data_IF_610433847857
#
_entry.id   IF_610433847857
#
_cell.length_a   1.000
_cell.length_b   1.000
_cell.length_c   1.000
_cell.angle_alpha   90.00
_cell.angle_beta   90.00
_cell.angle_gamma   90.00
#
_symmetry.space_group_name_H-M   'P 1'
#
loop_
_entity.id
_entity.type
_entity.pdbx_description
1 polymer ?
#
# COMPACT_ATOMS: atom_id res chain seq x y z
N UNK A 1 -7.83 23.01 -11.45
CA UNK A 1 -6.72 21.69 -11.69
C UNK A 1 -7.74 20.91 -11.80
N UNK A 2 -7.91 20.26 -13.42
CA UNK A 2 -9.20 18.97 -13.33
C UNK A 2 -8.47 17.65 -12.64
N UNK A 3 -9.47 17.52 -11.89
CA UNK A 3 -9.18 16.19 -10.20
C UNK A 3 -9.46 14.84 -11.12
N UNK A 4 -9.88 14.81 -12.73
CA UNK A 4 -10.24 13.59 -13.19
C UNK A 4 -9.22 12.89 -13.47
N UNK A 5 -8.09 14.39 -14.05
CA UNK A 5 -6.78 13.89 -14.79
C UNK A 5 -6.09 13.52 -13.24
N UNK A 6 -6.04 13.97 -12.49
CA UNK A 6 -4.84 13.56 -11.14
C UNK A 6 -5.68 12.25 -10.76
N UNK A 7 -6.65 12.12 -10.82
CA UNK A 7 -7.31 10.84 -10.29
C UNK A 7 -6.83 9.26 -11.04
N UNK A 8 -6.71 9.65 -12.40
CA UNK A 8 -6.83 8.33 -13.17
C UNK A 8 -5.00 8.46 -12.63
N UNK A 9 -4.30 9.59 -13.00
CA UNK A 9 -2.25 9.37 -13.04
C UNK A 9 -2.07 8.73 -11.75
N UNK A 10 -2.82 9.08 -10.26
CA UNK A 10 -2.61 7.97 -9.85
C UNK A 10 -3.27 6.62 -9.35
N UNK A 11 -4.31 6.48 -9.88
CA UNK A 11 -5.00 5.11 -10.31
C UNK A 11 -3.73 4.03 -11.51
N UNK A 12 -3.73 5.22 -12.23
CA UNK A 12 -1.88 4.87 -13.10
C UNK A 12 -0.53 4.50 -12.19
N UNK A 13 -0.35 5.00 -11.15
CA UNK A 13 0.89 4.95 -10.57
C UNK A 13 0.68 3.89 -9.73
N UNK A 14 -0.52 3.41 -9.37
CA UNK A 14 -0.84 2.02 -8.20
C UNK A 14 -0.59 0.86 -9.29
N UNK A 15 -0.83 0.85 -10.47
CA UNK A 15 -0.54 -0.27 -11.11
C UNK A 15 0.70 -0.23 -11.43
N UNK A 16 1.68 1.04 -11.79
CA UNK A 16 2.55 1.09 -12.66
C UNK A 16 3.90 0.76 -11.22
N UNK A 17 3.71 0.87 -9.53
CA UNK A 17 4.58 0.87 -8.94
C UNK A 17 4.47 -0.77 -8.37
N UNK A 18 3.56 -1.44 -8.89
CA UNK A 18 3.27 -2.62 -8.50
C UNK A 18 3.77 -3.91 -9.34
N UNK A 19 4.04 -3.41 -10.93
CA UNK A 19 4.70 -4.03 -11.65
C UNK A 19 6.61 -3.70 -11.17
N UNK A 20 7.04 -2.49 -11.18
CA UNK A 20 8.18 -1.79 -10.51
C UNK A 20 8.85 -2.88 -9.20
N UNK A 21 8.01 -3.23 -7.97
CA UNK A 21 7.77 -4.17 -7.14
C UNK A 21 7.60 -5.51 -7.34
N UNK A 22 7.23 -5.75 -8.30
CA UNK A 22 7.15 -7.46 -9.12
C UNK A 22 8.29 -7.55 -9.66
N UNK A 23 9.36 -6.29 -10.82
CA UNK A 23 10.18 -6.92 -11.22
C UNK A 23 11.24 -7.20 -10.08
N UNK A 24 11.68 -6.03 -8.97
CA UNK A 24 12.33 -5.68 -8.01
C UNK A 24 12.40 -6.89 -7.27
N UNK A 25 11.52 -7.76 -7.10
CA UNK A 25 11.46 -8.90 -5.99
C UNK A 25 11.74 -9.99 -7.10
N UNK A 26 11.38 -10.48 -8.04
CA UNK A 26 11.51 -11.67 -9.30
C UNK A 26 13.08 -12.18 -9.24
N UNK A 27 13.89 -11.56 -8.45
CA UNK A 27 15.15 -11.95 -8.55
C UNK A 27 15.94 -11.98 -7.06
N UNK A 28 14.82 -12.14 -5.72
CA UNK A 28 15.04 -12.01 -4.82
C UNK A 28 14.42 -13.01 -3.83
N UNK A 29 15.71 -13.72 -3.05
CA UNK A 29 14.97 -15.10 -2.78
C UNK A 29 14.46 -15.25 -1.33
N UNK A 30 13.63 -15.73 -1.05
CA UNK A 30 13.08 -16.26 0.71
C UNK A 30 14.18 -15.88 1.52
N UNK A 31 15.17 -16.23 1.67
CA UNK A 31 16.63 -15.74 2.44
C UNK A 31 17.10 -14.35 2.44
N UNK A 32 17.23 -13.71 1.20
CA UNK A 32 17.56 -12.38 0.77
C UNK A 32 16.31 -11.62 1.71
N UNK A 33 15.28 -11.59 1.34
CA UNK A 33 14.29 -11.30 2.07
C UNK A 33 13.63 -11.31 3.59
N UNK A 34 14.39 -12.07 3.88
CA UNK A 34 14.36 -12.57 5.64
C UNK A 34 15.02 -11.68 6.41
N UNK A 35 16.71 -11.84 5.85
CA UNK A 35 17.92 -11.44 6.40
C UNK A 35 17.96 -10.16 6.19
N UNK A 36 18.22 -9.43 4.86
CA UNK A 36 18.76 -7.90 5.67
C UNK A 36 17.99 -7.11 5.81
N UNK A 37 18.55 -5.89 6.55
CA UNK A 37 17.26 -5.09 7.10
C UNK A 37 18.16 -3.97 6.78
N UNK A 38 16.82 -2.74 6.66
CA UNK A 38 17.13 -1.35 6.49
C UNK A 38 17.97 -0.70 7.57
N UNK A 39 18.93 -0.14 7.38
CA UNK A 39 20.08 0.63 8.52
C UNK A 39 20.30 -0.72 9.69
N UNK A 40 20.25 -2.04 9.28
CA UNK A 40 21.01 -2.74 9.84
C UNK A 40 19.88 -3.45 11.27
N UNK A 41 19.20 -2.76 12.05
CA UNK A 41 18.29 -3.10 12.67
C UNK A 41 16.79 -2.97 12.23
N UNK A 42 16.20 -2.39 11.85
CA UNK A 42 14.88 -1.91 10.91
C UNK A 42 14.27 -3.37 10.37
N UNK A 43 13.27 -3.01 9.29
CA UNK A 43 12.50 -4.10 8.69
C UNK A 43 13.53 -4.44 7.74
N UNK A 44 12.80 -5.61 7.13
CA UNK A 44 13.44 -7.06 5.94
C UNK A 44 12.36 -6.34 4.91
N UNK A 45 12.68 -6.68 3.65
CA UNK A 45 12.30 -6.79 2.83
C UNK A 45 11.14 -7.32 2.70
N UNK A 46 10.81 -8.37 3.18
CA UNK A 46 9.61 -9.14 3.75
C UNK A 46 8.61 -8.51 4.47
N UNK A 47 9.32 -8.08 5.54
CA UNK A 47 8.75 -6.99 6.45
C UNK A 47 7.85 -5.74 5.87
N UNK A 48 8.62 -5.29 4.92
CA UNK A 48 8.16 -4.43 4.01
C UNK A 48 6.98 -4.73 3.07
N UNK A 49 7.36 -5.91 2.26
CA UNK A 49 6.21 -6.29 1.73
C UNK A 49 4.85 -7.00 2.32
N UNK A 50 5.21 -7.34 3.39
CA UNK A 50 3.84 -7.57 4.11
C UNK A 50 3.11 -6.50 4.55
N UNK A 51 3.44 -4.89 5.11
CA UNK A 51 3.30 -3.84 5.38
C UNK A 51 2.53 -3.33 4.12
N UNK A 52 2.79 -3.10 3.20
CA UNK A 52 2.65 -3.06 1.65
C UNK A 52 1.07 -3.66 1.51
N UNK A 53 1.09 -5.01 1.68
CA UNK A 53 -0.12 -5.94 1.72
C UNK A 53 -0.97 -5.52 2.70
N UNK A 54 -0.93 -4.86 3.80
CA UNK A 54 -2.11 -4.93 4.60
C UNK A 54 -2.56 -3.75 4.60
N UNK A 55 -1.47 -2.58 4.68
CA UNK A 55 -1.87 -0.97 4.22
C UNK A 55 -3.26 -1.42 3.13
N UNK A 56 -2.67 -1.70 1.85
CA UNK A 56 -3.16 -2.11 0.77
C UNK A 56 -4.87 -2.11 0.83
N UNK A 57 -5.10 -3.23 1.82
CA UNK A 57 -6.32 -3.86 2.93
C UNK A 57 -7.01 -3.09 3.89
N UNK A 58 -5.78 -2.14 4.20
CA UNK A 58 -6.39 -1.14 5.16
C UNK A 58 -6.80 0.45 4.52
N UNK A 59 -6.24 0.56 3.59
CA UNK A 59 -6.74 1.80 2.59
C UNK A 59 -7.87 1.25 1.90
N UNK A 60 -7.95 0.52 0.73
CA UNK A 60 -9.33 -0.32 0.50
C UNK A 60 -10.06 0.25 1.58
N UNK A 61 -10.67 -0.50 2.41
CA UNK A 61 -11.76 -0.63 3.59
C UNK A 61 -12.24 0.96 3.55
N UNK A 62 -10.83 1.87 4.05
CA UNK A 62 -11.32 3.22 4.29
C UNK A 62 -11.83 3.83 2.83
N UNK A 63 -11.66 3.70 1.78
CA UNK A 63 -12.27 3.88 0.68
C UNK A 63 -13.69 3.51 0.67
N UNK A 64 -13.93 2.17 0.98
CA UNK A 64 -15.29 1.27 1.18
C UNK A 64 -16.19 1.92 2.57
N UNK A 65 -15.06 2.64 3.80
CA UNK A 65 -15.96 3.50 4.39
C UNK A 65 -16.85 4.53 4.03
N UNK A 66 -15.91 5.41 2.88
CA UNK A 66 -16.09 6.60 2.54
C UNK A 66 -17.20 6.58 1.68
N UNK A 67 -17.41 5.64 0.80
CA UNK A 67 -18.33 4.86 -0.33
C UNK A 67 -19.63 4.88 0.56
N UNK A 68 -19.93 4.22 1.78
CA UNK A 68 -20.85 3.50 2.11
C UNK A 68 -21.27 3.92 3.46
N UNK A 69 -20.62 4.92 3.60
CA UNK A 69 -20.80 5.71 5.25
C UNK A 69 -20.72 7.17 5.02
N UNK A 70 -21.46 8.21 6.15
CA UNK A 70 -21.67 9.40 5.87
C UNK A 70 -20.71 9.78 6.78
N UNK A 71 -19.18 10.69 6.22
CA UNK A 71 -18.04 11.41 6.53
C UNK A 71 -17.72 10.87 7.92
N UNK A 72 -16.76 9.29 7.42
CA UNK A 72 -16.38 8.43 8.74
C UNK A 72 -15.38 9.04 9.14
N UNK A 73 -15.02 8.52 10.81
CA UNK A 73 -13.91 8.60 10.95
C UNK A 73 -12.74 7.80 11.19
N UNK A 74 -11.93 7.34 10.41
CA UNK A 74 -11.19 6.30 10.54
C UNK A 74 -10.43 6.35 11.48
N UNK A 75 -10.41 4.68 12.36
CA UNK A 75 -9.45 4.49 12.89
C UNK A 75 -7.95 4.03 12.91
N UNK A 76 -7.35 4.74 13.35
CA UNK A 76 -5.73 4.59 13.28
C UNK A 76 -5.10 3.13 13.18
N UNK A 77 -4.12 2.73 12.74
CA UNK A 77 -2.92 1.78 12.77
C UNK A 77 -2.10 1.50 13.36
N UNK A 78 -1.16 0.95 14.55
CA UNK A 78 0.00 1.01 14.65
C UNK A 78 0.50 -0.28 13.49
N UNK A 79 1.51 0.62 13.06
CA UNK A 79 2.50 -0.44 11.92
C UNK A 79 3.45 -1.13 12.68
N UNK A 80 3.76 -0.79 13.43
CA UNK A 80 4.83 -1.27 14.65
C UNK A 80 3.94 -3.13 14.65
N UNK A 81 3.08 -2.73 15.53
CA UNK A 81 2.49 -3.89 16.32
C UNK A 81 1.89 -5.31 14.96
N UNK A 82 1.50 -4.76 13.99
CA UNK A 82 1.29 -5.04 12.98
C UNK A 82 1.99 -6.28 12.74
N UNK A 83 3.90 -5.90 12.74
CA UNK A 83 4.66 -6.62 11.76
C UNK A 83 5.09 -7.36 13.32
N UNK A 84 4.67 -7.29 14.28
CA UNK A 84 4.98 -8.15 15.66
C UNK A 84 3.47 -9.23 15.37
N UNK A 85 2.48 -8.98 15.70
CA UNK A 85 1.26 -9.42 15.52
C UNK A 85 0.97 -10.51 14.20
N UNK A 86 1.47 -10.18 13.33
CA UNK A 86 1.23 -11.07 11.92
C UNK A 86 2.66 -12.11 11.48
N UNK A 87 3.17 -11.40 12.64
CA UNK A 87 4.85 -12.49 11.96
C UNK A 87 5.64 -12.51 10.96
N UNK A 88 5.35 -11.36 10.25
CA UNK A 88 5.82 -10.66 9.34
C UNK A 88 6.98 -11.52 8.62
N UNK A 89 8.34 -11.73 9.18
CA UNK A 89 9.25 -12.35 8.73
C UNK A 89 8.95 -13.80 8.84
N UNK A 90 8.05 -14.51 9.36
CA UNK A 90 7.73 -15.67 9.36
C UNK A 90 6.97 -16.37 7.78
N UNK A 91 6.52 -15.12 6.93
CA UNK A 91 5.72 -15.27 6.19
C UNK A 91 6.71 -15.70 4.79
N UNK A 92 5.65 -16.36 3.72
CA UNK A 92 6.21 -16.84 2.62
C UNK A 92 6.36 -15.49 1.31
N UNK A 93 8.02 -15.04 0.54
CA UNK A 93 7.84 -14.04 -0.20
C UNK A 93 6.96 -13.97 -1.11
N UNK A 94 6.38 -14.90 -1.88
CA UNK A 94 5.66 -15.28 -2.97
C UNK A 94 4.09 -15.25 -2.88
N UNK A 95 3.88 -15.59 -1.31
CA UNK A 95 2.33 -15.74 -1.46
C UNK A 95 1.83 -14.52 -0.99
N UNK A 96 2.89 -13.54 -0.60
CA UNK A 96 2.43 -12.29 0.04
C UNK A 96 2.13 -11.25 -0.98
N UNK A 97 3.08 -11.75 -2.30
CA UNK A 97 3.59 -10.83 -3.02
C UNK A 97 2.01 -11.05 -4.01
N UNK A 98 1.70 -12.30 -4.12
CA UNK A 98 0.60 -12.83 -5.01
C UNK A 98 -0.70 -12.20 -4.69
N UNK A 99 -1.27 -12.54 -2.74
CA UNK A 99 -1.98 -11.47 -2.16
C UNK A 99 -2.01 -10.11 -2.66
N UNK A 100 -0.99 -9.09 -2.27
CA UNK A 100 -0.99 -8.12 -2.80
C UNK A 100 -1.30 -7.91 -4.28
N UNK A 101 -0.78 -8.73 -5.30
CA UNK A 101 -1.17 -8.00 -6.79
C UNK A 101 -3.18 -8.28 -6.73
N UNK A 102 -3.52 -9.71 -5.73
CA UNK A 102 -4.87 -9.61 -6.32
C UNK A 102 -5.72 -8.50 -5.31
N UNK A 103 -5.44 -8.43 -4.41
CA UNK A 103 -5.77 -6.98 -3.52
C UNK A 103 -5.49 -5.51 -3.97
N UNK A 104 -4.76 -5.56 -5.34
CA UNK A 104 -4.52 -4.20 -5.94
C UNK A 104 -5.20 -4.40 -6.85
N UNK A 105 -5.45 -5.32 -7.72
CA UNK A 105 -6.23 -5.65 -8.52
C UNK A 105 -7.68 -5.09 -8.68
N UNK A 106 -8.65 -5.44 -7.32
CA UNK A 106 -9.57 -5.46 -6.75
C UNK A 106 -9.60 -3.94 -6.40
N UNK A 107 -8.28 -3.16 -6.25
CA UNK A 107 -8.52 -2.05 -4.93
C UNK A 107 -8.32 -0.79 -6.51
N UNK A 108 -7.64 -1.50 -7.57
CA UNK A 108 -8.09 -0.42 -8.86
C UNK A 108 -8.93 -0.40 -9.59
N UNK A 109 -9.93 -1.36 -9.76
CA UNK A 109 -11.38 -1.63 -9.84
C UNK A 109 -12.19 -1.43 -9.16
N UNK A 110 -12.22 -0.77 -8.05
CA UNK A 110 -12.91 -0.21 -7.28
C UNK A 110 -12.84 1.49 -7.45
N UNK A 111 -11.79 1.87 -7.78
CA UNK A 111 -11.37 3.11 -8.10
C UNK A 111 -11.79 3.65 -9.78
N UNK A 112 -11.61 2.33 -10.83
CA UNK A 112 -12.05 2.83 -11.60
C UNK A 112 -13.83 2.79 -12.09
N UNK A 113 -14.83 2.49 -10.89
CA UNK A 113 -15.78 1.83 -11.09
C UNK A 113 -16.44 3.39 -10.39
N UNK A 114 -16.19 4.45 -9.63
CA UNK A 114 -16.75 5.14 -8.99
C UNK A 114 -17.33 6.46 -9.46
N UNK A 115 -18.61 6.56 -9.58
CA UNK A 115 -19.19 7.97 -10.31
C UNK A 115 -18.66 9.31 -9.98
N UNK A 116 -19.23 10.48 -10.51
CA UNK A 116 -18.32 11.01 -10.18
C UNK A 116 -19.00 11.58 -8.44
N UNK A 117 -20.44 11.45 -8.40
CA UNK A 117 -20.69 11.94 -6.75
C UNK A 117 -20.20 10.73 -5.43
N UNK A 118 -20.11 9.68 -6.39
CA UNK A 118 -19.02 8.84 -5.30
C UNK A 118 -17.37 9.59 -5.15
N UNK A 119 -16.69 9.96 -6.12
CA UNK A 119 -16.02 10.71 -6.09
C UNK A 119 -15.61 12.35 -5.50
N UNK A 120 -17.11 12.66 -4.96
CA UNK A 120 -16.88 14.08 -4.14
C UNK A 120 -17.10 13.39 -2.57
N UNK A 121 -17.58 12.02 -2.18
CA UNK A 121 -17.29 12.44 -0.72
C UNK A 121 -15.99 12.10 0.17
N UNK A 122 -16.36 12.21 0.89
CA UNK A 122 -15.12 12.51 2.05
C UNK A 122 -15.53 11.97 3.96
N UNK A 123 -14.26 11.74 4.29
CA UNK A 123 -13.96 10.55 5.77
C UNK A 123 -13.01 11.47 6.31
N UNK A 124 -12.84 11.43 7.65
CA UNK A 124 -12.32 12.34 8.29
C UNK A 124 -10.83 10.65 9.08
N UNK A 125 -9.54 11.64 8.61
CA UNK A 125 -8.78 11.01 9.64
C UNK A 125 -8.02 11.72 11.03
N UNK A 126 -7.86 11.32 12.18
CA UNK A 126 -7.76 11.59 13.12
C UNK A 126 -5.93 12.69 12.88
N UNK A 127 -5.24 11.99 12.58
CA UNK A 127 -3.92 12.87 12.14
C UNK A 127 -3.93 13.80 11.47
N UNK A 128 -4.90 13.56 9.96
CA UNK A 128 -4.88 14.15 8.63
C UNK A 128 -6.15 15.31 8.25
N UNK A 129 -6.71 15.11 9.07
CA UNK A 129 -7.61 15.80 8.99
C UNK A 129 -8.84 15.50 7.80
N UNK A 130 -9.41 16.13 7.20
CA UNK A 130 -10.12 15.71 6.07
C UNK A 130 -9.78 15.02 5.23
N UNK A 131 -10.50 13.88 4.83
CA UNK A 131 -9.97 12.85 3.90
C UNK A 131 -10.68 12.38 2.61
N UNK A 132 -10.76 13.23 1.76
CA UNK A 132 -11.48 13.07 0.42
C UNK A 132 -11.27 11.74 -0.47
N UNK A 133 -12.03 10.93 -1.06
CA UNK A 133 -12.04 9.79 -2.11
C UNK A 133 -11.09 9.78 -3.07
N UNK A 134 -10.38 11.25 -3.25
CA UNK A 134 -9.62 11.36 -3.96
C UNK A 134 -8.18 10.93 -3.46
N UNK A 135 -7.92 11.86 -2.29
CA UNK A 135 -6.93 11.55 -1.35
C UNK A 135 -6.38 10.02 -1.25
N UNK A 136 -7.66 9.15 -0.95
CA UNK A 136 -7.21 7.89 -0.76
C UNK A 136 -6.65 7.28 -2.42
N UNK A 137 -6.69 7.14 -3.59
CA UNK A 137 -6.36 7.01 -4.84
C UNK A 137 -4.69 7.75 -4.85
N UNK A 138 -4.37 9.28 -4.09
CA UNK A 138 -3.20 9.46 -4.59
C UNK A 138 -2.33 8.29 -3.30
N UNK A 139 -2.97 8.41 -2.12
CA UNK A 139 -1.88 7.80 -0.93
C UNK A 139 -1.42 6.34 -1.47
N UNK A 140 -1.83 5.49 -2.33
CA UNK A 140 -1.51 4.27 -2.10
C UNK A 140 -0.33 4.17 -3.09
N UNK A 141 -0.25 4.93 -4.88
CA UNK A 141 0.91 4.75 -4.94
C UNK A 141 2.02 5.36 -4.83
N UNK A 142 1.75 6.76 -3.43
CA UNK A 142 2.62 7.56 -3.10
C UNK A 142 3.46 6.52 -2.31
N UNK A 143 2.79 6.02 -1.11
CA UNK A 143 2.85 4.80 -0.30
C UNK A 143 3.91 3.82 -0.74
N UNK A 144 3.62 2.87 -1.94
CA UNK A 144 4.31 2.12 -2.84
C UNK A 144 5.92 2.75 -2.86
N UNK A 145 6.04 3.97 -3.43
CA UNK A 145 7.17 4.44 -3.86
C UNK A 145 7.96 4.68 -2.65
N UNK A 146 8.02 5.10 -1.62
CA UNK A 146 8.33 5.38 -0.77
C UNK A 146 8.94 3.52 0.09
N UNK A 147 8.20 2.94 -0.55
CA UNK A 147 8.48 1.31 0.48
C UNK A 147 9.45 0.34 -0.55
N UNK A 148 9.12 0.83 -2.04
CA UNK A 148 10.02 0.49 -3.15
C UNK A 148 11.75 1.02 -2.96
N UNK A 149 11.71 2.09 -2.38
CA UNK A 149 12.80 2.86 -2.31
C UNK A 149 13.64 2.58 -1.15
N UNK A 150 12.48 2.01 -0.28
CA UNK A 150 13.22 1.12 1.11
C UNK A 150 13.78 -0.24 1.06
N UNK A 151 12.82 -0.85 0.10
CA UNK A 151 13.33 -2.42 -0.40
C UNK A 151 14.45 -2.06 -0.91
N UNK A 152 14.69 -1.13 -2.48
CA UNK A 152 15.57 -1.16 -2.76
C UNK A 152 17.28 -0.61 -2.26
N UNK A 153 17.16 0.10 -0.81
CA UNK A 153 18.10 0.49 -0.15
C UNK A 153 18.59 -0.71 0.82
N UNK A 154 17.62 -1.64 1.16
CA UNK A 154 17.53 -3.20 1.78
C UNK A 154 18.38 -3.97 1.25
N UNK A 155 18.34 -3.97 0.07
CA UNK A 155 18.93 -4.65 -1.00
C UNK A 155 20.45 -4.74 -2.00
N UNK A 156 20.80 -3.58 -1.15
CA UNK A 156 21.94 -2.98 -1.37
C UNK A 156 22.75 -3.28 -0.38
N UNK A 157 22.42 -3.94 0.83
CA UNK A 157 23.08 -4.57 1.82
C UNK A 157 23.83 -5.99 1.72
N UNK A 158 23.21 -6.73 1.03
CA UNK A 158 23.47 -7.83 0.38
C UNK A 158 25.06 -7.55 -0.25
N UNK A 159 25.33 -6.76 -0.78
CA UNK A 159 26.80 -6.41 -1.02
C UNK A 159 27.93 -6.63 -0.25
#
# INVERSE_FOLDING_TARGET
MDLMIVRKAHITLMSNSLKVLNNILSDVSQKDATTYRDGGDGWTVLEVLCHLRDYDEIFYQRANQILNEDNPTFVPRDHEALVIENAYNSQNLQSVLAELNTSRARFIAFFESLTPEQWSRNGFHPEYGEFPMTRSAIQVGTHDVNHIEQITRILKEKK
#
